data_IF_768649220524
#
_entry.id   IF_768649220524
#
_cell.length_a   1.000
_cell.length_b   1.000
_cell.length_c   1.000
_cell.angle_alpha   90.00
_cell.angle_beta   90.00
_cell.angle_gamma   90.00
#
_symmetry.space_group_name_H-M   'P 1'
#
loop_
_entity.id
_entity.type
_entity.pdbx_description
1 polymer ?
#
# COMPACT_ATOMS: atom_id res chain seq x y z
N UNK A 1 60.12 48.75 -14.32
CA UNK A 1 58.45 49.08 -14.46
C UNK A 1 57.67 47.69 -15.07
N UNK A 2 57.47 46.56 -13.56
CA UNK A 2 56.25 46.40 -13.37
C UNK A 2 55.43 46.16 -14.61
N UNK A 3 55.61 44.69 -15.08
CA UNK A 3 53.95 44.04 -15.22
C UNK A 3 53.12 44.08 -16.26
N UNK A 4 52.74 42.84 -16.64
CA UNK A 4 51.66 41.93 -16.26
C UNK A 4 51.70 40.65 -17.32
N UNK A 5 51.53 39.17 -16.84
CA UNK A 5 51.50 38.49 -17.08
C UNK A 5 50.27 38.22 -17.97
N UNK A 6 49.92 37.49 -19.20
CA UNK A 6 48.23 37.03 -19.50
C UNK A 6 48.06 35.98 -19.67
N UNK A 7 47.68 35.49 -18.02
CA UNK A 7 46.72 34.17 -18.27
C UNK A 7 46.13 33.66 -19.55
N UNK A 8 45.70 32.44 -19.76
CA UNK A 8 45.02 31.74 -20.73
C UNK A 8 43.44 31.29 -19.82
N UNK A 9 42.63 31.83 -20.78
CA UNK A 9 41.31 31.84 -19.77
C UNK A 9 40.41 30.95 -21.02
N UNK A 10 40.41 29.70 -20.90
CA UNK A 10 39.46 28.52 -21.58
C UNK A 10 38.47 28.24 -20.53
N UNK A 11 37.07 29.30 -21.45
CA UNK A 11 36.27 29.01 -21.14
C UNK A 11 35.59 27.60 -21.67
N UNK A 12 35.52 26.84 -20.56
CA UNK A 12 34.58 25.54 -20.99
C UNK A 12 33.13 25.16 -20.43
N UNK A 13 32.64 25.79 -21.46
CA UNK A 13 30.94 25.77 -21.37
C UNK A 13 30.34 24.45 -20.97
N UNK A 14 30.21 24.16 -19.77
CA UNK A 14 29.40 22.87 -19.38
C UNK A 14 28.11 23.08 -20.13
N UNK A 15 27.44 21.98 -21.19
CA UNK A 15 26.47 21.95 -21.35
C UNK A 15 25.95 20.96 -20.75
N UNK A 16 24.66 20.91 -19.83
CA UNK A 16 23.72 20.80 -18.83
C UNK A 16 23.10 19.55 -20.11
N UNK A 17 23.88 19.04 -20.05
CA UNK A 17 22.62 17.73 -21.13
C UNK A 17 21.41 17.40 -19.70
N UNK A 18 19.56 18.30 -20.22
CA UNK A 18 19.05 17.47 -19.19
C UNK A 18 18.13 16.21 -19.52
N UNK A 19 19.01 15.00 -18.77
CA UNK A 19 18.45 13.79 -19.59
C UNK A 19 16.81 14.18 -18.98
N UNK A 20 15.97 13.16 -20.21
CA UNK A 20 14.29 13.03 -20.23
C UNK A 20 13.83 12.58 -18.57
N UNK A 21 13.14 12.96 -18.10
CA UNK A 21 12.96 12.23 -16.94
C UNK A 21 11.94 11.02 -17.18
N UNK A 22 12.75 9.76 -17.18
CA UNK A 22 11.68 8.75 -17.81
C UNK A 22 10.82 9.05 -16.39
N UNK A 23 9.63 8.57 -17.62
CA UNK A 23 8.41 8.93 -17.16
C UNK A 23 8.19 7.33 -16.15
N UNK A 24 8.23 7.96 -14.92
CA UNK A 24 8.01 6.49 -13.73
C UNK A 24 6.51 6.53 -13.90
N UNK A 25 6.55 5.41 -14.46
CA UNK A 25 4.88 4.42 -14.75
C UNK A 25 4.37 4.25 -13.42
N UNK A 26 4.23 5.45 -12.07
CA UNK A 26 3.73 5.24 -10.71
C UNK A 26 2.14 5.18 -10.68
N UNK A 27 1.96 3.79 -10.55
CA UNK A 27 0.56 3.29 -10.15
C UNK A 27 0.47 4.27 -9.05
N UNK A 28 -0.44 5.48 -9.18
CA UNK A 28 -0.56 6.28 -7.94
C UNK A 28 -2.02 5.87 -7.36
N UNK A 29 -2.43 4.64 -7.85
CA UNK A 29 -3.89 3.87 -7.62
C UNK A 29 -3.38 3.53 -5.79
N UNK A 30 -4.78 3.67 -4.67
CA UNK A 30 -4.84 3.51 -3.58
C UNK A 30 -5.25 4.44 -2.33
N UNK A 31 -5.61 3.76 -1.71
CA UNK A 31 -5.70 4.96 -0.46
C UNK A 31 -4.34 6.29 -0.09
N UNK A 32 -4.56 7.26 0.20
CA UNK A 32 -3.46 8.41 0.72
C UNK A 32 -3.84 8.96 2.15
N UNK A 33 -2.98 8.79 2.94
CA UNK A 33 -2.81 10.07 4.03
C UNK A 33 -2.32 11.45 3.39
N UNK A 34 -3.04 12.81 4.01
CA UNK A 34 -2.96 13.76 3.35
C UNK A 34 -2.94 14.98 4.33
N UNK A 35 -1.30 15.68 4.27
CA UNK A 35 -1.38 16.52 5.15
C UNK A 35 -1.39 17.80 4.57
N UNK A 36 -2.12 18.60 4.67
CA UNK A 36 -2.51 20.20 4.20
C UNK A 36 -2.97 21.24 5.77
N UNK A 37 -2.50 22.20 5.55
CA UNK A 37 -2.70 23.52 6.69
C UNK A 37 -2.34 22.90 8.14
N UNK A 38 -1.68 22.14 8.59
CA UNK A 38 -1.89 21.30 9.75
C UNK A 38 -2.71 19.96 10.34
N UNK A 39 -3.85 19.58 9.41
CA UNK A 39 -4.63 18.75 9.43
C UNK A 39 -3.93 17.72 8.70
N UNK A 40 -4.54 16.52 9.10
CA UNK A 40 -4.67 15.31 8.37
C UNK A 40 -5.99 14.64 7.77
N UNK A 41 -5.91 14.11 6.64
CA UNK A 41 -6.77 13.73 6.25
C UNK A 41 -6.85 12.26 5.03
N UNK A 42 -8.02 11.49 4.56
CA UNK A 42 -7.44 10.68 3.49
C UNK A 42 -7.83 10.73 2.26
N UNK A 43 -7.40 10.81 1.16
CA UNK A 43 -7.63 10.25 -0.09
C UNK A 43 -7.65 8.65 -0.84
N UNK A 44 -8.48 8.73 -1.36
CA UNK A 44 -8.26 7.23 -2.14
C UNK A 44 -8.61 7.18 -3.79
N UNK A 45 -7.54 7.22 -4.21
CA UNK A 45 -7.63 7.34 -5.69
C UNK A 45 -7.87 6.04 -6.50
N UNK A 46 -8.66 5.94 -7.05
CA UNK A 46 -8.99 4.83 -7.57
C UNK A 46 -9.07 4.67 -9.42
N UNK A 47 -8.72 3.29 -9.84
CA UNK A 47 -8.69 3.41 -11.13
C UNK A 47 -10.05 3.31 -12.49
N UNK A 48 -10.89 3.54 -11.75
CA UNK A 48 -12.02 3.17 -12.22
C UNK A 48 -12.35 4.61 -13.55
N UNK A 49 -12.06 4.53 -14.32
CA UNK A 49 -11.98 5.50 -15.61
C UNK A 49 -13.20 6.06 -15.72
N UNK A 50 -13.89 7.31 -15.51
CA UNK A 50 -15.02 7.92 -16.01
C UNK A 50 -15.00 9.50 -16.61
N UNK A 51 -15.46 9.21 -18.04
CA UNK A 51 -15.27 11.11 -18.48
C UNK A 51 -13.17 11.17 -18.78
N UNK A 52 -12.45 10.68 -19.21
CA UNK A 52 -11.16 11.03 -19.01
C UNK A 52 -10.67 11.16 -18.41
N UNK A 53 -11.07 11.19 -16.96
CA UNK A 53 -10.05 11.31 -15.61
C UNK A 53 -10.91 9.76 -14.76
N UNK A 54 -9.94 9.92 -13.79
CA UNK A 54 -10.27 8.80 -12.38
C UNK A 54 -10.52 9.35 -11.04
N UNK A 55 -11.24 8.54 -11.13
CA UNK A 55 -12.26 8.50 -9.89
C UNK A 55 -11.76 8.92 -8.24
N UNK A 56 -11.60 9.75 -7.29
CA UNK A 56 -11.17 9.97 -6.24
C UNK A 56 -12.34 10.23 -5.08
N UNK A 57 -11.75 10.21 -3.79
CA UNK A 57 -12.56 10.21 -3.00
C UNK A 57 -12.07 10.77 -1.52
N UNK A 58 -12.01 11.95 -1.27
CA UNK A 58 -11.93 12.65 -0.10
C UNK A 58 -12.87 12.22 1.39
N UNK A 59 -11.76 11.96 2.47
CA UNK A 59 -12.62 11.78 3.79
C UNK A 59 -12.12 12.51 4.70
N UNK A 60 -12.52 13.25 5.65
CA UNK A 60 -12.46 13.99 6.57
C UNK A 60 -11.12 15.34 6.10
N UNK A 61 -11.34 15.57 4.95
CA UNK A 61 -10.41 16.77 4.44
C UNK A 61 -11.34 18.00 4.90
N UNK A 62 -10.61 19.08 4.36
CA UNK A 62 -11.12 20.77 5.11
C UNK A 62 -10.30 21.81 3.68
N UNK A 63 -11.28 22.72 3.63
CA UNK A 63 -11.07 23.37 2.49
C UNK A 63 -10.88 23.11 1.10
N UNK A 64 -10.08 23.38 0.20
CA UNK A 64 -9.97 22.65 -1.49
C UNK A 64 -10.73 21.45 -1.78
N UNK A 65 -9.81 20.79 -0.77
CA UNK A 65 -9.48 19.33 -0.40
C UNK A 65 -10.73 18.68 -0.07
N UNK A 66 -11.50 19.62 0.57
CA UNK A 66 -13.08 18.57 0.95
C UNK A 66 -13.73 17.84 -0.28
N UNK A 67 -14.12 18.63 -1.43
CA UNK A 67 -14.25 18.74 -2.57
C UNK A 67 -14.02 17.43 -3.73
N UNK A 68 -12.84 16.52 -3.33
CA UNK A 68 -11.91 16.09 -4.79
C UNK A 68 -12.88 14.96 -4.34
N UNK A 69 -13.23 14.88 -5.67
CA UNK A 69 -13.86 13.56 -6.38
C UNK A 69 -13.23 13.06 -7.59
N UNK A 70 -12.42 13.14 -8.02
CA UNK A 70 -11.87 12.99 -9.16
C UNK A 70 -10.20 13.24 -9.41
N UNK A 71 -9.34 12.76 -10.66
CA UNK A 71 -8.16 13.18 -10.50
C UNK A 71 -7.92 13.12 -12.30
N UNK A 72 -6.85 13.32 -12.38
CA UNK A 72 -6.16 13.84 -13.71
C UNK A 72 -4.78 13.43 -13.77
N UNK A 73 -3.92 12.46 -14.49
CA UNK A 73 -2.46 12.03 -14.85
C UNK A 73 -2.02 13.13 -15.86
N UNK A 74 -1.13 14.24 -15.99
CA UNK A 74 -0.56 14.84 -16.61
C UNK A 74 0.45 14.60 -16.41
N UNK A 75 1.23 13.67 -17.57
CA UNK A 75 3.08 13.38 -17.18
C UNK A 75 2.96 12.75 -15.97
N UNK A 76 4.11 13.37 -15.16
CA UNK A 76 4.42 13.24 -14.06
C UNK A 76 3.64 13.43 -12.80
N UNK A 77 2.47 14.45 -13.20
CA UNK A 77 1.90 15.31 -12.56
C UNK A 77 0.15 14.59 -12.14
N UNK A 78 0.05 14.55 -11.06
CA UNK A 78 -1.24 14.31 -10.70
C UNK A 78 -2.33 15.61 -10.35
N UNK A 79 -3.25 15.60 -10.84
CA UNK A 79 -4.06 17.02 -10.97
C UNK A 79 -5.43 16.26 -10.05
N UNK A 80 -5.51 17.14 -8.58
CA UNK A 80 -6.83 16.83 -7.86
C UNK A 80 -7.86 17.94 -8.69
N UNK A 81 -8.89 17.02 -9.03
CA UNK A 81 -10.28 18.04 -9.28
C UNK A 81 -11.68 17.91 -8.42
N UNK A 82 -11.95 18.61 -8.40
CA UNK A 82 -13.06 19.08 -7.48
C UNK A 82 -14.69 18.50 -8.29
N UNK A 83 -15.99 19.09 -7.75
CA UNK A 83 -17.07 19.37 -8.08
C UNK A 83 -16.90 20.27 -9.80
N UNK A 84 -17.69 19.64 -10.62
CA UNK A 84 -17.41 20.39 -12.24
C UNK A 84 -16.01 20.88 -12.53
N UNK A 85 -15.32 19.77 -12.58
CA UNK A 85 -14.07 19.73 -12.97
C UNK A 85 -13.02 20.59 -12.47
N UNK A 86 -13.37 21.44 -11.49
CA UNK A 86 -12.33 22.54 -10.84
C UNK A 86 -11.31 21.80 -10.27
N UNK A 87 -9.56 22.44 -10.75
CA UNK A 87 -8.31 22.04 -10.29
C UNK A 87 -8.51 22.94 -8.55
N UNK A 88 -7.82 21.92 -8.42
CA UNK A 88 -8.12 22.15 -6.93
C UNK A 88 -6.42 22.00 -6.03
N UNK A 89 -5.74 20.95 -6.38
CA UNK A 89 -4.12 20.89 -6.44
C UNK A 89 -3.47 20.49 -7.56
N UNK A 90 -2.21 20.68 -7.57
CA UNK A 90 -1.25 19.61 -8.68
C UNK A 90 -0.08 19.50 -7.44
N UNK A 91 0.18 17.69 -8.01
CA UNK A 91 1.04 17.52 -7.31
C UNK A 91 1.86 16.84 -8.10
N UNK A 92 3.19 16.09 -7.75
CA UNK A 92 4.21 15.66 -8.40
C UNK A 92 4.36 14.58 -7.92
N UNK A 93 4.16 13.18 -8.40
CA UNK A 93 4.84 12.16 -7.96
C UNK A 93 5.99 11.78 -7.93
N UNK A 94 6.48 11.22 -6.63
CA UNK A 94 8.05 10.84 -6.04
C UNK A 94 7.95 9.74 -5.18
N UNK A 95 7.94 8.48 -6.16
CA UNK A 95 7.85 7.14 -5.50
C UNK A 95 6.26 7.27 -4.68
N UNK A 96 6.58 7.00 -3.59
CA UNK A 96 5.32 6.98 -3.00
C UNK A 96 4.80 8.23 -1.79
N UNK A 97 5.18 8.92 -2.47
CA UNK A 97 5.20 10.40 -2.02
C UNK A 97 4.80 11.42 -2.92
N UNK A 98 3.52 12.75 -2.86
CA UNK A 98 2.92 12.99 -3.82
C UNK A 98 3.22 14.34 -3.18
N UNK A 99 3.94 15.74 -3.66
CA UNK A 99 3.52 16.80 -2.79
C UNK A 99 3.59 18.12 -4.04
N UNK A 100 2.88 18.80 -3.38
CA UNK A 100 2.13 19.88 -4.20
C UNK A 100 1.65 20.95 -3.73
N UNK A 101 0.84 21.87 -4.62
CA UNK A 101 0.34 22.79 -3.64
C UNK A 101 -1.36 22.59 -4.43
N UNK A 102 -1.98 23.32 -3.23
CA UNK A 102 -3.77 23.59 -3.90
C UNK A 102 -3.42 25.29 -4.78
N UNK A 103 -4.79 25.27 -5.23
CA UNK A 103 -4.69 26.71 -6.03
C UNK A 103 -4.86 27.65 -5.27
N UNK A 104 -5.27 27.68 -3.90
CA UNK A 104 -5.30 28.30 -3.22
C UNK A 104 -3.88 28.90 -2.30
N UNK A 105 -2.45 28.32 -2.49
CA UNK A 105 -1.14 28.04 -2.43
C UNK A 105 -0.87 27.34 -1.43
N UNK A 106 -1.85 26.51 -0.26
CA UNK A 106 -1.33 25.94 1.10
C UNK A 106 -0.47 24.12 0.13
N UNK A 107 0.00 24.14 1.24
CA UNK A 107 1.17 23.36 0.93
C UNK A 107 0.35 22.15 1.01
N UNK A 108 0.65 21.12 -0.31
CA UNK A 108 -0.14 19.75 0.72
C UNK A 108 1.01 18.42 -0.06
N UNK A 109 0.81 17.71 0.94
CA UNK A 109 1.65 16.66 1.13
C UNK A 109 0.92 15.16 1.33
N UNK A 110 1.14 14.29 0.48
CA UNK A 110 0.22 13.11 0.61
C UNK A 110 1.23 11.75 0.35
N UNK A 111 1.33 10.67 1.13
CA UNK A 111 1.58 9.47 1.22
C UNK A 111 0.84 8.27 1.14
N UNK A 112 1.09 7.24 0.94
CA UNK A 112 0.09 6.21 0.74
C UNK A 112 -0.30 6.09 2.40
N UNK A 113 -1.50 5.98 2.23
CA UNK A 113 -2.15 5.50 3.30
C UNK A 113 -1.74 3.71 4.04
N UNK A 114 -0.82 3.43 4.58
CA UNK A 114 -0.22 2.45 4.94
C UNK A 114 0.97 2.81 5.77
N UNK A 115 1.56 4.02 6.09
CA UNK A 115 2.03 4.45 6.92
C UNK A 115 1.21 4.53 8.34
N UNK A 116 1.06 3.74 9.56
CA UNK A 116 -0.05 4.03 10.53
C UNK A 116 0.38 5.43 11.25
N UNK A 117 -0.39 5.66 12.47
CA UNK A 117 0.60 6.67 13.53
C UNK A 117 1.31 5.72 14.17
N UNK A 118 2.45 6.37 14.75
CA UNK A 118 3.25 5.18 15.24
C UNK A 118 2.92 5.49 16.41
N UNK A 119 2.14 3.85 16.77
CA UNK A 119 3.56 2.94 16.48
C UNK A 119 2.75 1.70 16.04
N UNK A 120 3.09 1.28 14.80
CA UNK A 120 3.62 -0.21 14.29
C UNK A 120 2.22 -0.84 13.98
N UNK A 121 1.06 -0.12 13.27
CA UNK A 121 0.63 -1.04 12.14
C UNK A 121 0.78 -0.74 10.60
N UNK A 122 2.17 -1.14 10.37
CA UNK A 122 2.83 -1.42 8.95
C UNK A 122 2.00 -2.36 8.49
N UNK A 123 1.61 -2.40 7.50
CA UNK A 123 1.78 -3.29 6.00
C UNK A 123 1.10 -2.69 4.78
N UNK A 124 2.58 -2.13 4.38
CA UNK A 124 3.56 -3.22 3.45
C UNK A 124 3.81 -2.51 1.96
N UNK A 125 5.14 -1.94 1.93
CA UNK A 125 6.17 -3.12 0.97
C UNK A 125 6.40 -2.83 -0.19
N UNK A 126 7.18 -1.91 -0.87
CA UNK A 126 8.43 -2.28 -0.57
C UNK A 126 8.86 -3.53 -1.69
N UNK A 127 9.68 -3.05 -3.21
CA UNK A 127 9.38 -3.84 -4.05
C UNK A 127 10.02 -4.93 -3.63
N UNK A 128 8.90 -6.44 -4.02
CA UNK A 128 9.12 -8.11 -3.96
C UNK A 128 9.04 -8.09 -5.36
N UNK A 129 9.60 -8.13 -6.57
CA UNK A 129 9.25 -8.71 -7.65
C UNK A 129 8.97 -10.14 -7.83
N UNK A 130 7.97 -10.91 -7.44
CA UNK A 130 7.00 -11.64 -8.08
C UNK A 130 6.88 -11.91 -9.16
N UNK A 131 8.11 -11.48 -10.08
CA UNK A 131 8.44 -12.54 -11.28
C UNK A 131 9.30 -13.76 -10.81
N UNK A 132 8.93 -15.12 -11.09
CA UNK A 132 9.11 -16.39 -10.75
C UNK A 132 10.78 -16.39 -9.63
N UNK A 133 10.72 -16.57 -9.01
CA UNK A 133 12.00 -17.34 -8.36
C UNK A 133 12.70 -16.36 -7.02
N UNK A 134 12.06 -15.03 -6.40
CA UNK A 134 12.74 -14.41 -5.34
C UNK A 134 13.21 -15.57 -4.43
N UNK A 135 14.18 -15.69 -3.63
CA UNK A 135 14.20 -16.54 -2.39
C UNK A 135 13.74 -16.40 -0.89
N UNK A 136 12.63 -14.89 -0.82
CA UNK A 136 12.52 -14.80 0.20
C UNK A 136 10.64 -14.74 -0.45
N UNK A 137 9.96 -15.35 -1.03
CA UNK A 137 8.57 -15.40 -1.36
C UNK A 137 7.80 -15.75 -0.63
N UNK A 138 6.51 -14.98 0.31
CA UNK A 138 5.86 -15.82 0.47
C UNK A 138 4.35 -15.81 -0.10
N UNK A 139 4.31 -17.27 -0.59
CA UNK A 139 3.36 -17.52 -1.60
C UNK A 139 1.96 -17.70 -0.99
N UNK A 140 1.43 -16.93 -2.35
CA UNK A 140 -0.35 -16.93 -2.00
C UNK A 140 -1.06 -17.98 -2.25
N UNK A 141 -1.63 -18.73 -1.04
CA UNK A 141 -2.14 -19.63 -1.18
C UNK A 141 -0.84 -20.72 -1.89
N UNK A 142 -1.82 -21.88 -2.63
CA UNK A 142 -1.21 -22.76 -3.69
C UNK A 142 -1.13 -22.23 -5.22
N UNK A 143 -0.83 -20.69 -5.55
CA UNK A 143 -0.79 -20.27 -6.57
C UNK A 143 0.53 -20.28 -6.69
N UNK A 144 1.23 -19.92 -8.16
CA UNK A 144 2.30 -19.84 -8.36
C UNK A 144 2.63 -18.29 -8.50
N UNK A 145 2.22 -17.02 -7.55
CA UNK A 145 2.67 -16.02 -7.32
C UNK A 145 2.84 -15.62 -5.63
N UNK A 146 3.82 -14.80 -5.68
CA UNK A 146 3.93 -14.07 -4.00
C UNK A 146 2.63 -13.50 -3.99
N UNK A 147 2.56 -13.43 -2.39
CA UNK A 147 1.57 -12.68 -2.07
C UNK A 147 2.02 -11.24 -1.89
N UNK A 148 1.12 -10.68 -2.57
CA UNK A 148 1.38 -8.85 -2.30
C UNK A 148 1.74 -8.57 -0.71
N UNK A 149 2.52 -7.05 -0.76
CA UNK A 149 2.73 -6.38 0.47
C UNK A 149 1.15 -6.26 1.17
N UNK A 150 0.05 -5.41 0.28
CA UNK A 150 -1.11 -5.46 0.80
C UNK A 150 -1.98 -6.58 0.63
N UNK A 151 -2.14 -8.04 0.54
CA UNK A 151 -2.77 -8.98 0.87
C UNK A 151 -1.91 -9.85 2.67
N UNK A 152 -0.86 -9.54 2.72
CA UNK A 152 -0.14 -9.60 3.93
C UNK A 152 -0.65 -8.90 5.22
N UNK A 153 -1.38 -7.91 5.11
CA UNK A 153 -2.02 -6.66 5.86
C UNK A 153 -2.64 -7.85 7.26
N UNK A 154 -2.68 -7.77 8.29
CA UNK A 154 -3.20 -8.12 9.28
C UNK A 154 -5.27 -7.86 9.11
N UNK A 155 -5.58 -8.82 9.06
CA UNK A 155 -7.48 -8.37 8.99
C UNK A 155 -7.63 -7.57 9.88
N UNK A 156 -8.52 -6.54 9.86
CA UNK A 156 -9.24 -6.14 11.07
C UNK A 156 -10.28 -6.62 11.74
N UNK A 157 -10.46 -6.55 13.14
CA UNK A 157 -11.30 -7.12 13.89
C UNK A 157 -12.74 -6.93 12.92
N UNK A 158 -13.51 -7.80 13.49
CA UNK A 158 -15.09 -7.73 12.20
C UNK A 158 -14.99 -7.87 11.18
N UNK A 159 -13.88 -8.07 10.61
CA UNK A 159 -13.65 -8.36 8.92
C UNK A 159 -14.02 -9.88 8.57
N UNK A 160 -13.64 -10.12 7.63
CA UNK A 160 -13.93 -11.36 7.41
C UNK A 160 -12.53 -11.89 6.09
N UNK A 161 -12.31 -13.44 6.39
CA UNK A 161 -11.39 -13.91 6.11
C UNK A 161 -11.67 -15.20 4.97
N UNK A 162 -10.99 -14.93 4.07
CA UNK A 162 -11.21 -16.48 3.41
C UNK A 162 -10.17 -17.31 3.23
N UNK A 163 -10.29 -18.51 3.35
CA UNK A 163 -8.54 -19.25 3.34
C UNK A 163 -8.51 -19.23 1.98
N UNK A 164 -7.21 -19.78 1.74
CA UNK A 164 -6.56 -20.20 0.36
C UNK A 164 -6.32 -21.37 0.09
N UNK A 165 -6.20 -22.21 1.64
CA UNK A 165 -5.67 -23.76 1.38
C UNK A 165 -6.40 -24.36 2.53
N UNK A 166 -6.37 -25.64 2.65
CA UNK A 166 -6.55 -26.55 3.97
C UNK A 166 -5.90 -25.86 5.09
N UNK A 167 -6.64 -25.81 5.79
CA UNK A 167 -6.04 -24.75 7.32
C UNK A 167 -6.76 -25.38 8.57
N UNK A 168 -5.90 -25.50 9.41
CA UNK A 168 -6.00 -26.28 10.47
C UNK A 168 -6.79 -25.16 11.58
N UNK A 169 -7.97 -25.40 12.15
CA UNK A 169 -8.71 -24.92 13.15
C UNK A 169 -8.07 -25.03 14.42
N UNK A 170 -7.03 -24.78 15.41
CA UNK A 170 -6.65 -25.22 16.70
C UNK A 170 -7.43 -24.04 17.68
N UNK A 171 -6.94 -24.80 19.16
CA UNK A 171 -7.42 -24.24 20.52
C UNK A 171 -7.07 -23.44 20.89
N UNK A 172 -5.94 -22.84 20.63
CA UNK A 172 -5.25 -21.30 20.84
C UNK A 172 -4.02 -20.99 19.47
N UNK A 173 -3.32 -19.96 19.67
CA UNK A 173 -2.94 -19.36 18.96
C UNK A 173 -1.11 -19.80 18.95
N UNK A 174 -1.04 -20.94 18.32
CA UNK A 174 0.35 -21.63 18.66
C UNK A 174 -0.16 -22.95 17.98
N UNK A 175 0.67 -23.94 16.95
CA UNK A 175 0.99 -24.70 15.66
C UNK A 175 1.38 -25.76 17.34
N UNK A 176 1.34 -25.82 18.74
CA UNK A 176 1.59 -26.78 19.80
C UNK A 176 0.32 -26.63 20.17
N UNK A 177 -0.75 -26.10 19.51
CA UNK A 177 -2.24 -25.85 20.22
C UNK A 177 -2.60 -27.60 19.80
N UNK A 178 -3.82 -28.23 20.31
CA UNK A 178 -4.69 -29.27 19.45
C UNK A 178 -5.54 -28.33 18.66
N UNK A 179 -5.54 -29.17 17.48
CA UNK A 179 -6.42 -28.88 15.95
C UNK A 179 -7.62 -29.24 16.59
N UNK A 180 -8.69 -28.49 16.66
CA UNK A 180 -10.34 -28.43 17.27
C UNK A 180 -11.15 -28.94 15.70
N UNK A 181 -10.25 -28.65 14.27
CA UNK A 181 -11.25 -28.69 13.32
C UNK A 181 -10.36 -28.47 12.13
N UNK A 182 -10.54 -28.71 11.04
CA UNK A 182 -9.70 -28.45 9.59
C UNK A 182 -11.36 -27.62 8.86
N UNK A 183 -10.57 -26.12 8.01
CA UNK A 183 -11.24 -25.44 6.58
C UNK A 183 -10.69 -25.80 5.57
N UNK A 184 -11.64 -26.13 4.65
CA UNK A 184 -11.26 -26.64 3.31
C UNK A 184 -10.71 -25.00 2.82
N UNK A 185 -10.37 -24.84 1.37
CA UNK A 185 -10.44 -23.53 0.45
C UNK A 185 -11.04 -23.01 0.34
N UNK A 186 -11.36 -21.67 0.28
CA UNK A 186 -12.29 -20.63 0.22
C UNK A 186 -13.73 -20.42 1.04
N UNK A 187 -13.48 -20.94 2.37
CA UNK A 187 -14.20 -20.94 3.48
C UNK A 187 -13.78 -19.27 3.79
N UNK A 188 -15.27 -18.49 4.41
CA UNK A 188 -15.19 -17.51 4.63
C UNK A 188 -15.61 -17.86 5.77
N UNK A 189 -15.03 -16.76 6.69
CA UNK A 189 -15.12 -16.85 8.32
C UNK A 189 -14.79 -15.13 9.16
N UNK A 190 -15.94 -15.12 9.88
CA UNK A 190 -15.90 -13.64 10.48
C UNK A 190 -14.52 -13.98 11.77
N UNK A 191 -13.13 -12.80 11.60
CA UNK A 191 -12.52 -12.34 12.51
C UNK A 191 -12.84 -11.98 14.14
N UNK A 192 -12.98 -12.18 14.60
CA UNK A 192 -13.07 -11.88 16.34
C UNK A 192 -12.06 -11.04 16.21
N UNK A 193 -10.51 -11.05 16.46
CA UNK A 193 -9.55 -10.19 16.70
C UNK A 193 -8.28 -11.36 16.32
N UNK A 194 -7.19 -10.12 15.92
CA UNK A 194 -5.57 -10.79 14.98
C UNK A 194 -4.98 -10.70 16.47
N UNK A 195 -3.89 -11.41 16.76
CA UNK A 195 -2.44 -11.26 17.58
C UNK A 195 -1.90 -12.03 16.72
N UNK A 196 -0.53 -11.50 16.96
CA UNK A 196 0.72 -11.85 16.92
C UNK A 196 1.71 -12.64 17.95
N UNK A 197 2.55 -13.30 17.40
CA UNK A 197 3.04 -14.42 18.27
C UNK A 197 4.37 -14.56 17.77
N UNK A 198 5.08 -15.27 18.20
CA UNK A 198 6.41 -15.71 17.62
C UNK A 198 5.99 -16.74 16.88
N UNK A 199 5.20 -17.31 16.70
CA UNK A 199 4.27 -18.38 15.15
C UNK A 199 3.96 -17.29 14.45
N UNK A 200 3.98 -16.56 14.20
CA UNK A 200 2.99 -15.22 13.35
C UNK A 200 2.00 -15.04 13.71
N UNK A 201 1.19 -14.09 12.81
CA UNK A 201 -0.57 -13.68 13.04
C UNK A 201 -0.77 -14.91 13.44
N UNK A 202 -1.61 -15.13 14.49
CA UNK A 202 -3.06 -15.85 14.67
C UNK A 202 -4.72 -14.83 14.89
N UNK A 203 -5.08 -15.75 14.20
CA UNK A 203 -6.64 -14.96 14.34
C UNK A 203 -7.65 -15.29 15.11
N UNK A 204 -8.70 -15.18 16.06
CA UNK A 204 -9.80 -15.71 16.27
C UNK A 204 -10.83 -15.34 15.56
N UNK A 205 -11.09 -16.72 15.00
CA UNK A 205 -12.22 -17.06 14.31
C UNK A 205 -13.46 -17.68 14.60
N UNK A 206 -14.93 -17.09 14.81
CA UNK A 206 -16.35 -18.25 14.81
C UNK A 206 -16.43 -18.88 13.82
N UNK A 207 -16.25 -20.46 14.41
CA UNK A 207 -17.23 -21.59 13.59
C UNK A 207 -18.61 -21.72 14.01
N UNK A 208 -19.51 -21.81 13.33
CA UNK A 208 -20.99 -22.17 14.06
C UNK A 208 -20.78 -22.36 15.46
N UNK A 209 -20.65 -21.44 16.28
CA UNK A 209 -20.83 -20.82 17.39
C UNK A 209 -19.79 -21.35 18.46
N UNK A 210 -18.32 -21.76 17.63
CA UNK A 210 -16.78 -22.23 18.44
C UNK A 210 -16.00 -21.19 17.80
N UNK A 211 -15.07 -21.31 19.20
CA UNK A 211 -14.35 -20.01 18.94
C UNK A 211 -12.87 -21.26 18.57
N UNK A 212 -12.03 -20.67 17.70
CA UNK A 212 -11.05 -21.07 17.20
C UNK A 212 -9.95 -20.30 16.38
N UNK A 213 -8.81 -20.56 16.61
CA UNK A 213 -7.61 -20.20 16.24
C UNK A 213 -7.04 -20.56 14.90
N UNK A 214 -6.56 -19.45 13.45
CA UNK A 214 -6.05 -19.66 12.32
C UNK A 214 -4.93 -19.01 12.09
N UNK A 215 -3.42 -19.28 11.63
CA UNK A 215 -2.61 -18.97 11.40
C UNK A 215 -2.52 -18.20 9.83
N UNK A 216 -2.34 -17.10 9.61
CA UNK A 216 -2.30 -16.11 8.78
C UNK A 216 -0.75 -17.01 8.02
N UNK A 217 0.49 -17.20 8.24
CA UNK A 217 1.67 -16.97 7.65
C UNK A 217 2.27 -18.80 8.22
N UNK A 218 2.30 -19.36 7.49
CA UNK A 218 2.73 -20.85 7.77
C UNK A 218 4.20 -21.07 7.14
N UNK A 219 5.39 -21.65 7.76
CA UNK A 219 6.32 -22.24 7.41
C UNK A 219 6.30 -23.76 7.18
N UNK A 220 6.40 -23.96 6.41
CA UNK A 220 6.72 -25.57 6.24
C UNK A 220 7.67 -25.90 6.75
N UNK A 221 8.01 -27.50 7.62
CA UNK A 221 9.50 -27.65 7.85
C UNK A 221 10.50 -27.98 7.01
N UNK A 222 9.68 -28.55 5.54
CA UNK A 222 10.93 -28.63 4.68
C UNK A 222 11.79 -27.66 3.49
N UNK A 223 12.02 -26.70 4.33
CA UNK A 223 12.87 -25.62 3.78
C UNK A 223 12.17 -24.92 2.38
N UNK A 224 10.63 -25.24 2.15
CA UNK A 224 9.74 -24.55 1.39
C UNK A 224 9.40 -23.10 1.68
N UNK A 225 9.31 -22.10 0.60
CA UNK A 225 8.94 -20.86 0.79
C UNK A 225 7.48 -20.52 1.82
N UNK A 226 7.15 -19.77 2.83
CA UNK A 226 6.23 -19.25 3.62
C UNK A 226 5.15 -19.24 2.74
N UNK A 227 3.99 -19.66 3.39
CA UNK A 227 2.29 -19.56 2.86
C UNK A 227 1.86 -18.89 3.13
N UNK A 228 0.62 -17.82 2.77
CA UNK A 228 -0.31 -17.10 3.28
C UNK A 228 -1.24 -18.23 3.06
N UNK A 229 -2.07 -18.58 4.20
CA UNK A 229 -2.95 -19.27 4.41
C UNK A 229 -4.65 -19.07 4.39
N UNK A 230 -5.07 -18.11 4.52
CA UNK A 230 -5.99 -17.00 4.30
C UNK A 230 -5.52 -15.25 4.05
N UNK A 231 -6.50 -15.05 3.16
CA UNK A 231 -6.66 -13.38 2.32
C UNK A 231 -7.48 -12.87 3.51
N UNK A 232 -7.42 -11.25 3.33
CA UNK A 232 -8.31 -10.01 4.14
C UNK A 232 -9.68 -9.88 3.53
N UNK A 233 -10.16 -10.76 2.87
CA UNK A 233 -11.34 -11.05 1.56
C UNK A 233 -11.96 -11.75 1.61
N UNK A 234 -13.68 -12.12 1.51
CA UNK A 234 -14.13 -12.86 1.16
C UNK A 234 -14.41 -12.34 -0.34
N UNK A 235 -14.32 -13.52 -1.58
CA UNK A 235 -15.02 -13.41 -2.51
C UNK A 235 -15.69 -14.49 -3.40
#
# INVERSE_FOLDING_TARGET
MRLQHLAVGILAGALVIAAPAAAQNTDVRGKWSVQADGRTCTIDLTGDSMFGAFRASSFGCSGDLFSVNRYNIRGSQIVLLGIGDKELAVLNARGDELTGRTTSGSSVYMRRAGAPPIVASQPFGGWGSGANGGRNCITYGSQNRCATSFEMQTPAAGSYVQTLTNLNVRRGASLSQPVIGTLGPNACLRVNECRNTSEGVWCEVERNGELGYIVKFFKPPNGQSELMTFANSCR
#
